data_IF_046113454510
#
_entry.id   IF_046113454510
#
_cell.length_a   1.000
_cell.length_b   1.000
_cell.length_c   1.000
_cell.angle_alpha   90.00
_cell.angle_beta   90.00
_cell.angle_gamma   90.00
#
_symmetry.space_group_name_H-M   'P 1'
#
loop_
_entity.id
_entity.type
_entity.pdbx_description
1 polymer ?
#
# COMPACT_ATOMS: atom_id res chain seq x y z
N UNK A 1 13.40 -17.06 4.28
CA UNK A 1 12.85 -15.86 4.10
C UNK A 1 12.71 -15.50 2.62
N UNK A 2 11.63 -16.13 1.70
CA UNK A 2 11.69 -15.82 1.03
C UNK A 2 10.37 -14.85 0.44
N UNK A 3 10.83 -13.60 -0.52
CA UNK A 3 10.02 -12.50 -0.33
C UNK A 3 9.83 -11.91 -1.90
N UNK A 4 9.05 -11.23 -2.77
CA UNK A 4 8.54 -10.48 -3.89
C UNK A 4 8.60 -9.40 -3.44
N UNK A 5 9.23 -8.68 -4.28
CA UNK A 5 8.77 -7.05 -4.68
C UNK A 5 7.82 -6.75 -5.82
N UNK A 6 6.88 -5.96 -5.70
CA UNK A 6 6.62 -5.74 -7.12
C UNK A 6 6.17 -4.03 -7.13
N UNK A 7 6.12 -3.56 -8.80
CA UNK A 7 6.11 -2.29 -9.01
C UNK A 7 5.28 -1.70 -7.92
N UNK A 8 5.19 -0.02 -7.27
CA UNK A 8 4.29 0.32 -6.55
C UNK A 8 2.65 0.00 -7.30
N UNK A 9 1.80 -0.49 -5.94
CA UNK A 9 0.63 -0.39 -6.70
C UNK A 9 -0.19 0.34 -6.74
N UNK A 10 0.26 1.60 -6.61
CA UNK A 10 -0.66 2.64 -6.08
C UNK A 10 -0.37 3.59 -7.67
N UNK A 11 0.48 3.23 -8.58
CA UNK A 11 0.87 3.55 -9.91
C UNK A 11 0.59 2.43 -10.99
N UNK A 12 0.57 1.23 -10.54
CA UNK A 12 0.10 0.48 -11.07
C UNK A 12 -1.34 0.39 -11.44
N UNK A 13 -2.18 0.30 -10.44
CA UNK A 13 -3.59 0.79 -10.63
C UNK A 13 -4.17 1.91 -10.41
N UNK A 14 -3.44 2.96 -11.08
CA UNK A 14 -3.86 4.18 -11.29
C UNK A 14 -4.73 4.34 -12.21
N UNK A 15 -5.81 5.19 -11.35
CA UNK A 15 -7.39 5.64 -12.16
C UNK A 15 -8.25 4.68 -10.98
N UNK A 16 -7.92 3.57 -10.51
CA UNK A 16 -8.86 3.00 -9.74
C UNK A 16 -8.97 3.02 -8.53
N UNK A 17 -10.29 2.84 -7.59
CA UNK A 17 -10.49 3.27 -6.21
C UNK A 17 -10.25 2.35 -5.59
N UNK A 18 -10.42 2.64 -4.15
CA UNK A 18 -10.46 1.72 -3.43
C UNK A 18 -10.80 0.08 -3.04
N UNK A 19 -11.73 -0.36 -3.58
CA UNK A 19 -12.18 -1.43 -3.48
C UNK A 19 -11.38 -2.09 -4.47
N UNK A 20 -11.36 -1.96 -5.58
CA UNK A 20 -9.94 -2.33 -6.78
C UNK A 20 -8.77 -2.76 -5.47
N UNK A 21 -8.16 -1.56 -4.93
CA UNK A 21 -7.12 -1.57 -4.25
C UNK A 21 -6.82 -2.94 -3.09
N UNK A 22 -8.41 -2.74 -2.77
CA UNK A 22 -8.62 -4.47 -1.78
C UNK A 22 -8.52 -5.76 -2.21
N UNK A 23 -8.95 -5.53 -3.53
CA UNK A 23 -9.05 -6.56 -4.54
C UNK A 23 -7.49 -6.82 -5.43
N UNK A 24 -7.17 -6.03 -5.40
CA UNK A 24 -5.31 -6.04 -6.11
C UNK A 24 -5.16 -7.01 -4.69
N UNK A 25 -4.72 -6.30 -3.43
CA UNK A 25 -4.34 -7.32 -2.29
C UNK A 25 -4.78 -8.26 -2.04
N UNK A 26 -6.01 -9.09 -2.18
CA UNK A 26 -6.22 -10.30 -2.20
C UNK A 26 -5.73 -11.23 -3.26
N UNK A 27 -5.38 -10.79 -4.73
CA UNK A 27 -4.94 -11.39 -5.63
C UNK A 27 -3.35 -11.51 -5.79
N UNK A 28 -2.77 -10.84 -4.67
CA UNK A 28 -1.09 -10.58 -4.37
C UNK A 28 -1.19 -11.64 -3.64
N UNK A 29 -1.72 -11.85 -2.50
CA UNK A 29 -1.65 -12.83 -1.58
C UNK A 29 -1.90 -13.99 -1.95
N UNK A 30 -2.90 -14.16 -2.90
CA UNK A 30 -2.95 -15.62 -3.63
C UNK A 30 -1.74 -15.71 -4.33
N UNK A 31 -1.37 -14.86 -5.14
CA UNK A 31 0.00 -14.99 -6.01
C UNK A 31 1.10 -15.51 -5.44
N UNK A 32 1.06 -15.01 -3.74
CA UNK A 32 2.59 -14.84 -3.40
C UNK A 32 1.98 -16.21 -2.50
N UNK A 33 1.14 -16.74 -2.32
CA UNK A 33 0.50 -18.29 -1.61
C UNK A 33 1.01 -19.33 -2.83
N UNK A 34 0.72 -19.22 -3.62
CA UNK A 34 1.04 -20.23 -4.57
C UNK A 34 2.58 -20.36 -5.34
N UNK A 35 3.23 -19.60 -5.26
CA UNK A 35 4.29 -19.59 -5.53
C UNK A 35 5.53 -19.71 -4.23
N UNK A 36 4.24 -20.24 -2.99
CA UNK A 36 5.03 -19.90 -1.92
C UNK A 36 6.15 -19.39 -1.41
N UNK A 37 5.87 -18.43 -1.20
CA UNK A 37 6.98 -17.05 -0.31
C UNK A 37 6.54 -16.48 0.88
N UNK A 38 7.15 -16.40 1.62
CA UNK A 38 7.13 -15.66 2.98
C UNK A 38 6.24 -14.50 2.80
N UNK A 39 6.71 -13.39 2.18
CA UNK A 39 5.94 -11.66 2.09
C UNK A 39 6.30 -11.47 0.87
N UNK A 40 5.41 -10.42 0.85
CA UNK A 40 5.22 -9.83 -0.69
C UNK A 40 5.24 -8.48 -0.58
N UNK A 41 6.27 -7.54 -0.81
CA UNK A 41 5.96 -6.14 -1.25
C UNK A 41 5.66 -5.30 -1.97
N UNK A 42 5.43 -4.11 -1.91
CA UNK A 42 5.34 -2.91 -3.10
C UNK A 42 3.81 -2.73 -3.16
N UNK A 43 2.42 -3.32 -2.11
CA UNK A 43 1.78 -2.63 -2.06
C UNK A 43 1.45 -1.41 -1.39
N UNK A 44 2.09 -0.48 -1.93
CA UNK A 44 2.56 1.26 -1.36
C UNK A 44 2.52 2.27 -3.01
N UNK A 45 2.80 3.19 -2.13
CA UNK A 45 2.88 4.64 -2.58
C UNK A 45 3.80 5.44 -2.38
N UNK A 46 4.15 6.38 -3.81
CA UNK A 46 4.87 7.41 -3.31
C UNK A 46 4.17 8.69 -3.18
N UNK A 47 4.50 9.41 -1.99
CA UNK A 47 3.49 10.76 -1.50
C UNK A 47 4.55 11.92 -1.53
N UNK A 48 5.58 11.70 -1.44
CA UNK A 48 6.73 12.60 -0.88
C UNK A 48 6.76 13.70 -1.94
N UNK A 49 5.79 13.86 -2.71
CA UNK A 49 5.82 15.29 -3.63
C UNK A 49 4.10 15.32 -3.87
N UNK A 50 3.34 15.03 -3.01
CA UNK A 50 1.99 15.35 -3.32
C UNK A 50 1.46 13.41 -3.47
N UNK A 51 0.53 13.91 -2.88
CA UNK A 51 -0.76 12.59 -2.80
C UNK A 51 -1.91 12.85 -4.52
N UNK A 52 -1.53 11.45 -5.36
CA UNK A 52 -2.31 11.32 -6.40
C UNK A 52 -3.95 10.53 -5.45
N UNK A 53 -4.81 10.70 -6.67
CA UNK A 53 -6.07 10.32 -6.23
C UNK A 53 -6.01 8.32 -6.14
N UNK A 54 -5.06 7.68 -6.40
CA UNK A 54 -4.36 6.55 -6.49
C UNK A 54 -4.21 6.42 -5.24
N UNK A 55 -2.89 7.12 -4.67
CA UNK A 55 -2.65 6.82 -3.64
C UNK A 55 -3.23 6.92 -2.56
N UNK A 56 -4.01 8.03 -2.61
CA UNK A 56 -5.22 8.12 -1.34
C UNK A 56 -5.78 6.81 -1.41
N UNK A 57 -6.89 6.44 -2.26
CA UNK A 57 -7.24 5.11 -2.86
C UNK A 57 -6.70 3.41 -1.70
N UNK A 58 -5.37 4.27 -2.55
CA UNK A 58 -4.63 2.45 -1.74
C UNK A 58 -4.27 3.00 -0.38
N UNK A 59 -3.99 4.08 0.51
CA UNK A 59 -3.95 4.25 1.98
C UNK A 59 -4.98 4.12 2.43
N UNK A 60 -6.21 4.77 1.94
CA UNK A 60 -7.42 4.54 2.43
C UNK A 60 -7.90 2.45 2.40
N UNK A 61 -7.12 2.24 1.28
CA UNK A 61 -7.50 0.34 1.79
C UNK A 61 -6.59 -0.52 2.47
N UNK A 62 -5.64 0.52 2.64
CA UNK A 62 -5.12 -0.20 4.17
C UNK A 62 -5.48 -1.07 4.85
N UNK A 63 -6.30 -0.44 6.03
CA UNK A 63 -7.12 -1.00 6.72
C UNK A 63 -8.13 -2.66 6.35
N UNK A 64 -8.61 -2.83 5.45
CA UNK A 64 -9.17 -4.01 4.80
C UNK A 64 -8.24 -4.48 4.05
N UNK A 65 -7.61 -4.31 3.08
CA UNK A 65 -6.14 -5.19 2.84
C UNK A 65 -5.60 -5.16 3.34
N UNK A 66 -5.17 -5.25 4.52
CA UNK A 66 -3.97 -5.98 5.10
C UNK A 66 -4.83 -6.88 6.30
N UNK A 67 -5.89 -6.60 6.70
CA UNK A 67 -6.85 -7.60 7.53
C UNK A 67 -7.36 -8.63 6.85
N UNK A 68 -7.42 -8.86 5.48
CA UNK A 68 -7.70 -9.82 5.01
C UNK A 68 -6.66 -10.23 3.91
N UNK A 69 -5.27 -10.14 4.00
CA UNK A 69 -4.34 -10.96 3.87
C UNK A 69 -3.06 -11.17 4.72
N UNK A 70 -2.54 -12.37 4.39
CA UNK A 70 -1.41 -12.57 5.20
C UNK A 70 -0.01 -12.62 5.26
N UNK A 71 0.01 -12.13 3.36
CA UNK A 71 1.81 -12.02 3.29
C UNK A 71 2.03 -10.93 2.73
N UNK A 72 1.04 -9.93 2.29
CA UNK A 72 1.00 -8.64 1.67
C UNK A 72 1.76 -7.76 2.58
N UNK A 73 2.98 -7.16 2.65
CA UNK A 73 3.51 -5.87 3.49
C UNK A 73 2.89 -4.37 2.33
N UNK A 74 2.50 -3.72 3.52
CA UNK A 74 2.69 -2.56 2.60
C UNK A 74 4.03 -1.38 3.31
N UNK A 75 3.66 -0.43 2.00
CA UNK A 75 5.01 0.34 2.06
C UNK A 75 4.71 2.16 1.60
N UNK A 76 4.75 3.10 2.55
CA UNK A 76 4.44 4.20 1.98
C UNK A 76 5.49 5.41 2.06
N UNK A 77 6.06 6.28 0.77
CA UNK A 77 7.14 7.11 0.84
C UNK A 77 6.71 8.38 0.98
N UNK A 78 6.88 9.03 2.71
CA UNK A 78 6.29 10.52 2.58
C UNK A 78 7.23 11.24 2.50
N UNK A 79 8.51 10.87 2.73
CA UNK A 79 9.70 11.94 2.61
C UNK A 79 10.68 11.66 1.59
N UNK A 80 11.11 12.76 1.23
CA UNK A 80 12.68 12.55 0.40
C UNK A 80 13.02 13.68 0.81
N UNK A 81 14.93 13.41 1.11
CA UNK A 81 15.48 14.85 0.82
C UNK A 81 15.29 16.19 -0.23
N UNK A 82 15.50 15.69 -1.24
CA UNK A 82 14.89 16.36 -2.56
C UNK A 82 13.43 17.13 -2.42
N UNK A 83 12.20 16.44 -1.75
CA UNK A 83 10.83 17.30 -2.00
C UNK A 83 10.51 17.43 -0.80
N UNK A 84 11.20 17.54 0.71
CA UNK A 84 10.66 17.57 1.74
C UNK A 84 10.12 16.37 2.14
N UNK A 85 9.06 16.70 3.28
CA UNK A 85 8.27 15.61 4.14
C UNK A 85 6.67 16.40 3.30
N UNK A 86 5.61 15.23 3.34
CA UNK A 86 4.62 15.69 2.94
C UNK A 86 3.57 15.24 3.92
N UNK A 87 3.48 16.16 5.18
CA UNK A 87 2.75 16.22 6.27
C UNK A 87 1.24 16.08 6.44
N UNK A 88 0.55 16.24 4.77
CA UNK A 88 -0.57 16.14 4.66
C UNK A 88 -0.70 14.21 4.67
N UNK A 89 0.40 13.69 4.47
CA UNK A 89 0.25 11.94 4.12
C UNK A 89 0.76 11.90 5.28
N UNK A 90 1.67 12.60 6.14
CA UNK A 90 2.14 11.81 7.45
C UNK A 90 0.39 11.85 8.04
N UNK A 91 -0.15 12.87 8.19
CA UNK A 91 -1.16 13.12 9.23
C UNK A 91 -2.23 11.49 8.91
N UNK A 92 -2.80 11.89 7.54
CA UNK A 92 -3.62 10.37 6.94
C UNK A 92 -2.97 9.41 7.38
N UNK A 93 -1.54 9.15 7.45
CA UNK A 93 -0.98 7.82 7.80
C UNK A 93 -1.53 7.50 9.03
N UNK A 94 -1.04 8.59 9.86
CA UNK A 94 -1.30 8.54 11.74
C UNK A 94 -2.31 7.70 11.24
N UNK A 95 -3.55 8.73 10.98
CA UNK A 95 -5.49 8.22 11.45
C UNK A 95 -5.03 6.54 10.77
N UNK A 96 -4.64 6.05 9.77
CA UNK A 96 -4.99 4.88 8.87
C UNK A 96 -4.37 3.87 9.43
N UNK A 97 -2.84 4.31 9.98
CA UNK A 97 -2.48 3.48 11.31
C UNK A 97 -3.04 2.90 12.26
N UNK A 98 -3.78 4.39 12.82
CA UNK A 98 -4.47 3.93 13.97
C UNK A 98 -5.38 2.55 13.61
N UNK A 99 -6.30 3.10 12.45
CA UNK A 99 -7.84 2.37 12.21
C UNK A 99 -7.19 0.61 11.51
N UNK A 100 -5.98 0.57 11.56
CA UNK A 100 -5.16 -0.77 11.20
C UNK A 100 -5.26 -1.24 12.68
N UNK A 101 -5.05 -0.49 13.85
CA UNK A 101 -4.61 -1.86 14.81
C UNK A 101 -5.97 -1.89 15.55
N UNK A 102 -7.58 -1.12 14.84
CA UNK A 102 -8.63 -1.20 15.69
C UNK A 102 -9.00 -2.88 14.97
#
# INVERSE_FOLDING_TARGET
>A
NKRIAVSPIASVAAGHGTDAMVRIAKRLDQAAADVGVDLLGGFGAMVHKGMTSSAVALIDSLPEALSQTGRVCSGISVASTRAGVNMDAVLKLGHTIRAMAE
#
